data_IF_540644228451
#
_entry.id   IF_540644228451
#
_cell.length_a   1.000
_cell.length_b   1.000
_cell.length_c   1.000
_cell.angle_alpha   90.00
_cell.angle_beta   90.00
_cell.angle_gamma   90.00
#
_symmetry.space_group_name_H-M   'P 1'
#
loop_
_entity.id
_entity.type
_entity.pdbx_description
1 polymer ?
#
# COMPACT_ATOMS: atom_id res chain seq x y z
N UNK A 1 33.07 31.35 10.96
CA UNK A 1 32.11 30.46 10.87
C UNK A 1 31.79 29.72 9.40
N UNK A 2 32.41 28.47 9.42
CA UNK A 2 31.90 28.01 8.22
C UNK A 2 30.37 26.70 8.12
N UNK A 3 30.23 27.38 7.62
CA UNK A 3 28.41 26.81 7.68
C UNK A 3 28.28 25.08 6.83
N UNK A 4 27.88 24.58 7.20
CA UNK A 4 27.31 23.29 6.80
C UNK A 4 26.20 23.63 5.89
N UNK A 5 26.11 23.47 4.98
CA UNK A 5 24.56 23.45 3.91
C UNK A 5 24.83 21.82 2.81
N UNK A 6 23.62 20.91 3.92
CA UNK A 6 23.19 20.01 2.68
C UNK A 6 23.27 20.47 1.23
N UNK A 7 23.57 19.52 0.35
CA UNK A 7 23.15 19.41 -0.81
C UNK A 7 21.50 18.92 -0.86
N UNK A 8 20.49 20.06 -2.54
CA UNK A 8 19.36 19.57 -2.49
C UNK A 8 19.63 17.99 -3.00
N UNK A 9 18.42 17.37 -2.44
CA UNK A 9 18.49 15.87 -3.56
C UNK A 9 17.95 16.01 -4.87
N UNK A 10 18.13 15.16 -5.61
CA UNK A 10 17.37 14.50 -7.10
C UNK A 10 16.95 12.86 -6.67
N UNK A 11 15.41 13.11 -6.48
CA UNK A 11 14.63 11.93 -6.62
C UNK A 11 13.92 11.55 -7.63
N UNK A 12 14.54 10.21 -8.51
CA UNK A 12 14.55 8.90 -7.55
C UNK A 12 15.60 8.65 -7.44
N UNK A 13 16.83 8.92 -7.78
CA UNK A 13 18.61 9.00 -7.98
C UNK A 13 19.09 8.73 -6.90
N UNK A 14 18.64 9.28 -5.44
CA UNK A 14 19.14 9.83 -4.24
C UNK A 14 18.07 8.47 -3.42
N UNK A 15 17.10 7.82 -3.87
CA UNK A 15 15.81 7.06 -3.06
C UNK A 15 16.70 5.94 -2.08
N UNK A 16 17.70 5.59 -3.21
CA UNK A 16 18.55 4.45 -2.02
C UNK A 16 19.28 4.59 -0.76
N UNK A 17 19.46 6.11 -0.29
CA UNK A 17 19.71 6.56 0.63
C UNK A 17 18.57 6.51 1.46
N UNK A 18 17.62 5.86 1.32
CA UNK A 18 16.65 5.74 2.22
C UNK A 18 16.82 4.70 3.24
N UNK A 19 17.65 3.55 2.89
CA UNK A 19 18.83 2.41 3.68
C UNK A 19 19.65 3.07 4.33
N UNK A 20 20.34 4.19 4.25
CA UNK A 20 21.25 4.72 5.36
C UNK A 20 20.29 5.26 6.33
N UNK A 21 19.15 5.29 6.87
CA UNK A 21 18.58 5.88 7.65
C UNK A 21 17.64 4.65 8.07
N UNK A 22 16.82 3.77 7.42
CA UNK A 22 15.96 2.68 8.16
C UNK A 22 16.80 1.44 7.24
N UNK A 23 16.91 0.84 8.37
CA UNK A 23 17.21 -0.52 8.24
C UNK A 23 16.55 -1.83 7.82
N UNK A 24 16.85 -1.92 6.82
CA UNK A 24 15.84 -3.08 5.93
C UNK A 24 16.07 -4.17 6.32
N UNK A 25 16.96 -4.75 6.83
CA UNK A 25 16.49 -5.73 7.98
C UNK A 25 15.70 -6.09 8.95
N UNK A 26 15.38 -4.19 9.87
CA UNK A 26 14.59 -4.75 10.57
C UNK A 26 13.13 -4.14 10.03
N UNK A 27 13.69 -3.23 9.33
CA UNK A 27 12.20 -2.45 8.79
C UNK A 27 11.16 -3.07 7.02
N UNK A 28 11.83 -4.01 6.59
CA UNK A 28 11.07 -4.40 5.23
C UNK A 28 10.26 -5.36 5.65
N UNK A 29 10.25 -6.01 6.88
CA UNK A 29 9.26 -7.02 7.23
C UNK A 29 7.75 -6.36 7.84
N UNK A 30 8.03 -5.34 8.88
CA UNK A 30 6.82 -4.48 9.30
C UNK A 30 6.22 -3.80 7.78
N UNK A 31 7.17 -3.12 6.82
CA UNK A 31 6.49 -2.40 6.00
C UNK A 31 5.45 -3.11 5.32
N UNK A 32 6.34 -4.62 4.83
CA UNK A 32 5.72 -5.51 4.27
C UNK A 32 3.62 -5.76 5.22
N UNK A 33 4.19 -6.14 6.00
CA UNK A 33 2.65 -6.12 7.23
C UNK A 33 1.73 -5.39 7.01
N UNK A 34 2.13 -4.04 7.15
CA UNK A 34 1.46 -3.05 6.99
C UNK A 34 0.56 -2.70 5.63
N UNK A 35 1.76 -3.30 4.35
CA UNK A 35 0.97 -3.49 2.91
C UNK A 35 -0.27 -4.12 3.30
N UNK A 36 0.17 -5.68 3.45
CA UNK A 36 -0.65 -6.70 3.39
C UNK A 36 -1.98 -6.28 4.37
N UNK A 37 -1.86 -6.23 5.29
CA UNK A 37 -2.70 -5.22 6.08
C UNK A 37 -3.72 -4.48 5.50
N UNK A 38 -3.06 -3.57 4.71
CA UNK A 38 -4.26 -2.61 4.09
C UNK A 38 -4.78 -3.09 2.64
N UNK A 39 -4.27 -4.18 2.14
CA UNK A 39 -4.67 -4.95 1.06
C UNK A 39 -5.80 -6.02 1.92
N UNK A 40 -5.62 -6.86 2.99
CA UNK A 40 -6.71 -7.31 3.12
C UNK A 40 -8.03 -6.33 3.92
N UNK A 41 -8.13 -5.66 4.13
CA UNK A 41 -8.93 -5.05 4.55
C UNK A 41 -9.69 -3.82 3.20
N UNK A 42 -8.88 -3.67 2.33
CA UNK A 42 -9.66 -3.67 1.17
C UNK A 42 -10.43 -4.27 0.26
N UNK A 43 -9.21 -5.61 0.00
CA UNK A 43 -10.17 -6.71 -0.02
C UNK A 43 -11.71 -6.98 0.99
N UNK A 44 -11.69 -7.03 2.06
CA UNK A 44 -12.52 -7.33 3.08
C UNK A 44 -13.64 -6.32 2.76
N UNK A 45 -13.60 -4.82 2.99
CA UNK A 45 -14.25 -4.13 2.22
C UNK A 45 -15.20 -3.86 1.03
N UNK A 46 -14.11 -4.32 -0.38
CA UNK A 46 -14.78 -4.55 -1.50
C UNK A 46 -15.28 -5.79 -1.68
N UNK A 47 -15.21 -6.98 -0.69
CA UNK A 47 -15.64 -8.52 -0.73
C UNK A 47 -17.09 -8.21 -0.28
N UNK A 48 -17.35 -7.03 0.76
CA UNK A 48 -18.46 -7.01 1.39
C UNK A 48 -19.92 -6.45 0.50
N UNK A 49 -19.30 -5.97 -0.43
CA UNK A 49 -20.17 -5.72 -1.35
C UNK A 49 -20.58 -6.10 -2.16
N UNK A 50 -22.01 -6.89 -2.70
CA UNK A 50 -22.24 -8.04 -3.57
C UNK A 50 -22.36 -7.28 -4.74
N UNK A 51 -22.27 -6.13 -5.38
CA UNK A 51 -21.81 -5.82 -6.65
C UNK A 51 -20.16 -6.25 -7.52
N UNK A 52 -19.75 -6.15 -6.26
CA UNK A 52 -17.92 -6.78 -6.57
C UNK A 52 -17.56 -7.94 -5.88
N UNK A 53 -18.46 -8.85 -5.79
CA UNK A 53 -17.98 -10.06 -4.76
C UNK A 53 -18.55 -11.39 -5.90
N UNK A 54 -17.39 -11.76 -5.76
CA UNK A 54 -17.13 -13.15 -7.21
C UNK A 54 -17.87 -13.86 -7.11
N UNK A 55 -18.63 -14.34 -5.75
CA UNK A 55 -19.33 -15.45 -5.32
C UNK A 55 -21.09 -14.88 -5.16
N UNK A 56 -21.43 -14.09 -5.67
CA UNK A 56 -22.98 -13.70 -5.18
C UNK A 56 -23.22 -12.58 -6.11
N UNK A 57 -22.02 -12.01 -7.24
CA UNK A 57 -22.63 -10.99 -7.94
C UNK A 57 -23.64 -11.36 -8.63
N UNK A 58 -23.66 -12.31 -9.68
CA UNK A 58 -24.52 -12.99 -10.43
C UNK A 58 -26.33 -12.83 -9.55
N UNK A 59 -25.95 -13.44 -8.98
CA UNK A 59 -27.71 -13.73 -8.03
C UNK A 59 -28.10 -12.12 -7.64
N UNK A 60 -27.04 -11.52 -7.35
CA UNK A 60 -27.33 -9.63 -7.35
C UNK A 60 -27.71 -8.89 -7.91
N UNK A 61 -27.30 -9.60 -9.24
CA UNK A 61 -27.41 -8.80 -11.01
C UNK A 61 -29.07 -9.46 -11.17
N UNK A 62 -29.22 -10.58 -11.09
CA UNK A 62 -30.32 -10.99 -11.33
C UNK A 62 -31.38 -10.64 -10.80
N UNK A 63 -31.10 -10.30 -9.09
CA UNK A 63 -32.18 -9.81 -8.61
C UNK A 63 -32.62 -7.72 -8.35
N UNK A 64 -31.69 -7.16 -9.64
CA UNK A 64 -31.96 -5.74 -9.58
C UNK A 64 -32.51 -5.77 -11.04
N UNK A 65 -32.73 -6.96 -11.98
CA UNK A 65 -33.74 -6.91 -13.08
C UNK A 65 -35.09 -7.35 -13.06
N UNK A 66 -35.37 -8.07 -11.53
CA UNK A 66 -36.79 -8.32 -11.63
C UNK A 66 -37.45 -6.86 -10.89
#
# INVERSE_FOLDING_TARGET
MSEYRASKPSNPADDWKLWLVVNPGTWLMPILMTVLVVALVVHAFVYSNDSYNPLTYEVSAEAVAE
#
